data_IF_887110756003
#
_entry.id   IF_887110756003
#
_cell.length_a   1.000
_cell.length_b   1.000
_cell.length_c   1.000
_cell.angle_alpha   90.00
_cell.angle_beta   90.00
_cell.angle_gamma   90.00
#
_symmetry.space_group_name_H-M   'P 1'
#
loop_
_entity.id
_entity.type
_entity.pdbx_description
1 polymer ?
#
# COMPACT_ATOMS: atom_id res chain seq x y z
N UNK A 1 -14.59 9.59 -5.21
CA UNK A 1 -14.67 8.22 -5.16
C UNK A 1 -13.40 7.36 -5.73
N UNK A 2 -13.23 5.95 -5.38
CA UNK A 2 -12.18 5.29 -5.07
C UNK A 2 -12.32 4.50 -6.55
N UNK A 3 -11.26 4.42 -7.35
CA UNK A 3 -11.04 3.84 -8.74
C UNK A 3 -11.11 2.34 -8.69
N UNK A 4 -11.70 1.93 -9.38
CA UNK A 4 -11.14 -0.17 -9.77
C UNK A 4 -9.76 0.13 -9.48
N UNK A 5 -9.55 -1.18 -9.20
CA UNK A 5 -7.85 -1.90 -8.88
C UNK A 5 -7.66 -2.01 -10.30
N UNK A 6 -6.53 -1.43 -10.70
CA UNK A 6 -5.46 -2.56 -11.42
C UNK A 6 -4.76 -3.71 -11.20
N UNK A 7 -4.62 -3.77 -9.32
CA UNK A 7 -3.92 -4.94 -8.74
C UNK A 7 -5.02 -5.05 -7.46
N UNK A 8 -5.44 -6.57 -7.18
CA UNK A 8 -5.91 -6.98 -5.53
C UNK A 8 -4.54 -7.62 -4.93
N UNK A 9 -4.43 -6.60 -4.16
CA UNK A 9 -3.49 -7.50 -3.23
C UNK A 9 -4.38 -8.12 -1.73
N UNK A 10 -3.85 -9.71 -1.55
CA UNK A 10 -4.95 -10.56 0.09
C UNK A 10 -4.04 -10.14 0.95
N UNK A 11 -3.54 -9.26 1.56
CA UNK A 11 -2.63 -9.04 2.64
C UNK A 11 -3.06 -10.20 4.09
N UNK A 12 -4.30 -10.47 3.65
CA UNK A 12 -5.23 -12.11 5.01
C UNK A 12 -4.83 -11.10 6.36
N UNK A 13 -4.77 -12.12 7.41
CA UNK A 13 -4.19 -11.67 8.77
C UNK A 13 -3.24 -10.82 8.98
N UNK A 14 -2.31 -10.74 7.96
CA UNK A 14 -0.88 -10.38 8.48
C UNK A 14 -0.39 -8.54 9.13
N UNK A 15 0.05 -8.81 10.20
CA UNK A 15 0.40 -7.47 11.06
C UNK A 15 1.44 -6.83 10.36
N UNK A 16 1.21 -5.28 10.19
CA UNK A 16 1.64 -3.99 10.27
C UNK A 16 3.31 -4.45 8.93
N UNK A 17 4.41 -4.85 10.01
CA UNK A 17 5.59 -5.23 9.02
C UNK A 17 5.40 -5.94 7.78
N UNK A 18 5.22 -7.29 8.04
CA UNK A 18 4.63 -7.73 7.03
C UNK A 18 4.05 -7.49 6.28
N UNK A 19 2.55 -6.93 6.21
CA UNK A 19 1.54 -6.67 5.66
C UNK A 19 2.43 -5.62 4.61
N UNK A 20 3.48 -4.47 5.01
CA UNK A 20 4.09 -3.55 4.16
C UNK A 20 5.30 -4.32 3.72
N UNK A 21 5.95 -5.23 4.10
CA UNK A 21 7.07 -5.58 3.35
C UNK A 21 6.41 -6.50 1.71
N UNK A 22 5.27 -6.58 1.69
CA UNK A 22 4.39 -7.23 0.69
C UNK A 22 3.91 -6.28 -0.13
N UNK A 23 3.31 -5.38 0.29
CA UNK A 23 2.66 -4.48 -0.36
C UNK A 23 4.01 -3.74 -1.05
N UNK A 24 5.03 -3.34 -0.81
CA UNK A 24 6.20 -2.92 -1.01
C UNK A 24 6.09 -3.49 -2.38
N UNK A 25 6.63 -5.05 -2.34
CA UNK A 25 7.16 -5.52 -3.45
C UNK A 25 6.33 -5.13 -4.44
N UNK A 26 5.01 -5.21 -4.49
CA UNK A 26 3.76 -4.96 -5.12
C UNK A 26 3.60 -3.53 -5.65
N UNK A 27 3.95 -2.65 -5.14
CA UNK A 27 4.24 -0.96 -5.47
C UNK A 27 5.71 -1.12 -6.28
N UNK A 28 6.59 -1.60 -6.12
CA UNK A 28 7.75 -1.79 -6.96
C UNK A 28 7.89 -2.24 -8.19
N UNK A 29 6.96 -3.57 -7.78
CA UNK A 29 6.93 -3.92 -9.55
C UNK A 29 5.75 -3.56 -10.28
N UNK A 30 4.55 -2.11 -10.09
CA UNK A 30 3.88 -1.27 -10.45
C UNK A 30 4.23 -0.11 -11.20
N UNK A 31 3.70 -0.32 -12.45
CA UNK A 31 3.56 1.51 -12.73
C UNK A 31 3.02 2.52 -12.03
N UNK A 32 3.82 3.61 -12.29
CA UNK A 32 3.32 4.59 -11.88
C UNK A 32 1.66 4.98 -12.34
N UNK A 33 0.88 5.48 -11.46
CA UNK A 33 -0.60 5.73 -12.08
C UNK A 33 -1.25 4.42 -11.34
N UNK A 34 -0.69 3.41 -10.62
CA UNK A 34 -1.41 2.37 -10.92
C UNK A 34 -2.59 2.22 -9.55
N UNK A 35 -3.51 1.56 -9.69
CA UNK A 35 -4.33 1.25 -8.41
C UNK A 35 -4.24 0.09 -7.57
N UNK A 36 -3.59 0.31 -6.20
CA UNK A 36 -3.47 -1.19 -5.93
C UNK A 36 -4.82 -1.41 -4.50
N UNK A 37 -5.29 -2.51 -4.09
CA UNK A 37 -6.27 -2.22 -3.51
C UNK A 37 -6.00 -3.18 -2.39
N UNK A 38 -5.60 -2.95 -1.51
CA UNK A 38 -5.21 -4.30 -0.46
C UNK A 38 -6.25 -4.46 0.71
N UNK A 39 -6.69 -5.70 0.89
CA UNK A 39 -7.77 -6.51 1.58
C UNK A 39 -6.46 -6.67 2.71
N UNK A 40 -6.63 -6.00 4.18
CA UNK A 40 -5.93 -6.31 5.22
C UNK A 40 -6.95 -6.43 6.41
N UNK A 41 -6.51 -6.71 7.52
CA UNK A 41 -7.98 -7.16 8.53
C UNK A 41 -7.14 -6.64 10.08
N UNK A 42 -5.57 -6.02 9.48
CA UNK A 42 -4.65 -5.55 10.89
C UNK A 42 -5.56 -4.41 10.70
N UNK A 43 -5.24 -3.82 12.25
CA UNK A 43 -6.39 -3.07 12.87
C UNK A 43 -4.85 -1.53 12.65
N UNK A 44 -3.91 -1.98 12.61
CA UNK A 44 -3.08 -0.51 12.43
C UNK A 44 -3.08 -0.17 10.92
N UNK A 45 -3.65 -0.64 10.19
CA UNK A 45 -3.41 -0.38 8.86
C UNK A 45 -4.20 0.51 8.37
N UNK A 46 -5.44 1.46 8.93
CA UNK A 46 -5.97 2.68 8.82
C UNK A 46 -4.85 3.84 9.29
N UNK A 47 -4.17 3.54 10.03
CA UNK A 47 -2.43 4.51 10.44
C UNK A 47 -1.96 4.23 9.35
N UNK A 48 -0.57 2.85 9.41
CA UNK A 48 0.07 2.65 8.60
C UNK A 48 0.16 3.02 7.22
N UNK A 49 -1.00 2.57 6.53
CA UNK A 49 -1.59 2.95 5.48
C UNK A 49 -0.59 4.59 4.61
N UNK A 50 -1.68 5.26 5.48
CA UNK A 50 -1.58 6.57 4.79
C UNK A 50 -0.01 7.27 4.93
N UNK A 51 0.84 6.90 6.31
CA UNK A 51 2.11 7.41 6.46
C UNK A 51 3.02 6.70 6.10
N UNK A 52 2.52 5.79 5.39
CA UNK A 52 3.75 4.85 4.47
C UNK A 52 3.56 5.45 3.14
N UNK A 53 2.37 5.51 2.63
CA UNK A 53 2.48 6.13 1.21
C UNK A 53 2.80 7.40 1.29
N UNK A 54 2.64 8.68 2.43
CA UNK A 54 3.59 9.59 2.31
C UNK A 54 4.88 9.48 2.46
N UNK A 55 5.41 8.52 3.17
CA UNK A 55 7.02 8.37 3.62
C UNK A 55 7.69 8.13 1.89
N UNK A 56 6.77 7.05 1.10
CA UNK A 56 6.89 6.43 -0.15
C UNK A 56 6.74 7.45 -1.59
N UNK A 57 5.96 8.17 -0.90
CA UNK A 57 5.05 9.45 -2.38
C UNK A 57 4.42 8.69 -3.30
N UNK A 58 3.73 7.42 -2.63
CA UNK A 58 2.47 6.72 -3.23
C UNK A 58 1.24 7.58 -2.29
N UNK A 59 -0.08 7.85 -3.20
CA UNK A 59 -1.20 8.10 -2.64
C UNK A 59 -1.87 6.90 -1.79
N UNK A 60 -2.13 7.40 -1.15
CA UNK A 60 -3.28 6.85 -0.20
C UNK A 60 -4.72 7.64 -0.66
N UNK A 61 -5.60 6.79 -0.86
CA UNK A 61 -6.99 7.40 -1.91
C UNK A 61 -8.03 6.51 -0.64
N UNK A 62 -7.82 6.19 0.57
CA UNK A 62 -8.69 5.70 1.84
C UNK A 62 -9.14 4.05 1.52
N UNK A 63 -9.75 3.71 2.24
CA UNK A 63 -10.65 2.60 2.67
C UNK A 63 -11.67 2.54 1.78
N UNK A 64 -12.11 1.47 0.50
CA UNK A 64 -12.90 0.70 -0.46
C UNK A 64 -14.62 1.03 0.31
N UNK A 65 -15.34 1.70 0.31
CA UNK A 65 -16.67 1.63 0.80
C UNK A 65 -17.40 0.50 0.20
N UNK A 66 -18.01 0.36 1.19
CA UNK A 66 -18.96 -1.13 0.76
C UNK A 66 -17.96 -2.93 0.81
N UNK A 67 -16.96 -2.60 0.50
CA UNK A 67 -16.23 -3.86 0.63
C UNK A 67 -16.54 -4.80 1.53
N UNK A 68 -17.12 -6.03 1.15
CA UNK A 68 -17.24 -7.40 1.65
C UNK A 68 -15.68 -7.84 3.21
N UNK A 69 -14.34 -7.26 2.81
CA UNK A 69 -13.72 -7.57 3.55
C UNK A 69 -13.21 -5.92 3.78
N UNK A 70 -11.85 -5.57 5.01
CA UNK A 70 -11.49 -4.44 5.37
C UNK A 70 -10.47 -4.40 4.07
N UNK A 71 -10.49 -3.20 3.04
CA UNK A 71 -10.19 -3.01 1.40
C UNK A 71 -9.67 -1.70 1.77
N UNK A 72 -8.53 -1.22 1.33
CA UNK A 72 -7.67 -0.04 1.33
C UNK A 72 -6.43 0.41 -0.39
N UNK A 73 -7.42 1.41 -0.44
CA UNK A 73 -6.85 1.67 -2.37
C UNK A 73 -5.89 2.79 -1.88
N UNK A 74 -4.60 2.58 -2.76
CA UNK A 74 -3.37 3.58 -2.92
C UNK A 74 -3.46 3.47 -4.43
N UNK A 75 -2.40 5.15 -5.09
CA UNK A 75 -2.27 4.64 -6.34
C UNK A 75 -0.60 4.38 -5.97
N UNK A 76 0.19 4.19 -6.94
CA UNK A 76 1.88 4.39 -7.01
C UNK A 76 1.78 5.59 -7.51
N UNK A 77 2.91 5.95 -6.96
CA UNK A 77 3.72 7.37 -7.31
C UNK A 77 4.25 7.58 -8.75
N UNK A 78 4.29 8.54 -9.36
CA UNK A 78 5.09 8.57 -10.32
C UNK A 78 6.71 8.72 -9.67
N UNK A 79 6.62 9.41 -8.60
CA UNK A 79 8.23 9.37 -8.11
C UNK A 79 8.56 8.53 -6.42
N UNK A 80 7.90 7.88 -6.88
CA UNK A 80 7.70 6.25 -5.68
C UNK A 80 8.74 6.14 -5.43
N UNK A 81 9.59 6.54 -3.97
CA UNK A 81 11.01 6.17 -3.43
C UNK A 81 11.07 4.79 -2.78
N UNK A 82 11.59 3.97 -3.65
CA UNK A 82 11.74 2.63 -3.10
C UNK A 82 12.63 2.41 -1.49
N UNK A 83 11.97 1.32 -1.27
CA UNK A 83 12.49 1.12 0.42
C UNK A 83 13.14 -0.08 0.48
N UNK A 84 14.01 -0.34 1.54
CA UNK A 84 14.42 -1.84 1.98
C UNK A 84 14.09 -2.59 1.87
N UNK A 85 14.44 -3.93 1.61
CA UNK A 85 13.57 -5.51 0.99
C UNK A 85 13.07 -5.56 2.66
N UNK A 86 13.66 -5.43 3.58
CA UNK A 86 13.27 -6.06 5.18
C UNK A 86 13.06 -4.81 6.17
N UNK A 87 12.83 -3.50 5.77
CA UNK A 87 12.85 -2.11 6.62
C UNK A 87 12.07 -1.45 5.55
N UNK A 88 10.56 -1.62 5.55
CA UNK A 88 9.84 -0.62 4.46
C UNK A 88 9.80 0.41 5.09
N UNK A 89 9.83 0.70 5.89
CA UNK A 89 10.24 2.30 6.25
C UNK A 89 11.25 3.02 6.15
N UNK A 90 12.41 2.69 5.58
CA UNK A 90 14.02 2.97 5.17
C UNK A 90 13.66 3.09 3.69
N UNK A 91 13.80 4.15 3.26
CA UNK A 91 13.98 5.00 1.87
C UNK A 91 15.43 4.67 0.93
N UNK A 92 15.64 4.05 0.15
CA UNK A 92 17.09 3.80 -0.55
C UNK A 92 17.09 5.25 -0.86
N UNK A 93 18.42 5.97 -0.01
CA UNK A 93 19.10 7.54 -1.15
C UNK A 93 19.80 7.47 -1.76
N UNK A 94 19.57 7.47 -2.97
CA UNK A 94 20.72 7.19 -3.61
C UNK A 94 22.33 8.11 -3.49
#
# INVERSE_FOLDING_TARGET
>A
MIPPPDLVVDGGDRLCVRLLIELRAHVAAARPGAVIHLIASDPAAPIDLPAWCHLTGNDYLGQVPGAARSTYALRVGGGARETEPKSPWRTRVD
#
